data_IF_813924675038
#
_entry.id   IF_813924675038
#
_cell.length_a   1.000
_cell.length_b   1.000
_cell.length_c   1.000
_cell.angle_alpha   90.00
_cell.angle_beta   90.00
_cell.angle_gamma   90.00
#
_symmetry.space_group_name_H-M   'P 1'
#
loop_
_entity.id
_entity.type
_entity.pdbx_description
1 polymer ?
#
# COMPACT_ATOMS: atom_id res chain seq x y z
N UNK A 1 4.31 -21.97 49.42
CA UNK A 1 3.33 -22.43 48.00
C UNK A 1 2.98 -20.71 46.55
N UNK A 2 3.34 -19.39 47.86
CA UNK A 2 2.82 -18.12 46.87
C UNK A 2 4.41 -18.12 46.38
N UNK A 3 4.97 -17.68 46.68
CA UNK A 3 6.50 -17.62 45.91
C UNK A 3 6.40 -18.38 44.11
N UNK A 4 6.18 -19.86 44.51
CA UNK A 4 5.89 -20.30 43.42
C UNK A 4 5.13 -20.24 42.31
N UNK A 5 3.83 -19.70 43.06
CA UNK A 5 2.82 -19.22 41.84
C UNK A 5 3.12 -17.91 41.36
N UNK A 6 3.86 -16.56 41.95
CA UNK A 6 4.73 -15.88 41.63
C UNK A 6 5.67 -15.84 40.20
N UNK A 7 6.66 -16.70 40.85
CA UNK A 7 7.63 -16.95 40.06
C UNK A 7 6.77 -17.59 38.37
N UNK A 8 5.57 -18.40 38.61
CA UNK A 8 5.22 -19.36 37.24
C UNK A 8 4.38 -17.74 36.91
N UNK A 9 3.77 -17.49 37.54
CA UNK A 9 3.07 -15.73 36.58
C UNK A 9 4.02 -14.78 36.02
N UNK A 10 5.14 -14.77 36.56
CA UNK A 10 6.35 -13.86 35.77
C UNK A 10 6.99 -14.46 34.72
N UNK A 11 6.72 -16.06 34.58
CA UNK A 11 7.21 -16.24 33.78
C UNK A 11 6.21 -16.84 32.70
N UNK A 12 5.16 -16.67 32.62
CA UNK A 12 3.95 -16.37 31.82
C UNK A 12 3.98 -15.49 31.11
N UNK A 13 3.77 -14.24 32.19
CA UNK A 13 4.33 -12.75 31.77
C UNK A 13 5.12 -12.75 30.52
N UNK A 14 6.39 -12.99 30.84
CA UNK A 14 7.58 -12.31 30.03
C UNK A 14 7.79 -13.75 29.03
N UNK A 15 7.17 -15.07 28.47
CA UNK A 15 6.72 -15.14 27.36
C UNK A 15 5.51 -15.11 26.76
N UNK A 16 4.74 -14.68 26.94
CA UNK A 16 3.97 -13.91 26.63
C UNK A 16 4.43 -12.30 25.91
N UNK A 17 4.91 -11.45 26.42
CA UNK A 17 5.52 -10.47 26.24
C UNK A 17 6.50 -10.62 25.21
N UNK A 18 7.62 -12.02 25.05
CA UNK A 18 8.15 -11.92 24.35
C UNK A 18 7.72 -12.59 22.78
N UNK A 19 6.44 -13.33 23.38
CA UNK A 19 5.60 -13.99 21.74
C UNK A 19 5.33 -13.04 21.30
N UNK A 20 4.63 -11.62 22.05
CA UNK A 20 4.23 -10.53 21.37
C UNK A 20 4.77 -9.59 20.21
N UNK A 21 6.29 -9.35 20.92
CA UNK A 21 7.37 -9.19 20.52
C UNK A 21 7.80 -9.47 18.96
N UNK A 22 7.84 -10.94 19.10
CA UNK A 22 8.54 -11.82 17.74
C UNK A 22 7.29 -11.80 16.90
N UNK A 23 5.85 -11.34 17.25
CA UNK A 23 4.58 -11.26 16.11
C UNK A 23 4.50 -9.74 15.71
N UNK A 24 5.29 -9.06 16.54
CA UNK A 24 5.23 -7.76 15.83
C UNK A 24 6.56 -7.48 14.66
N UNK A 25 7.03 -8.67 14.67
CA UNK A 25 8.53 -8.16 13.50
C UNK A 25 8.02 -9.27 12.83
N UNK A 26 7.04 -10.41 13.16
CA UNK A 26 7.17 -11.82 12.10
C UNK A 26 5.84 -11.09 11.32
N UNK A 27 4.46 -10.30 11.74
CA UNK A 27 4.04 -10.12 11.08
C UNK A 27 3.48 -9.05 9.93
N UNK A 28 4.56 -9.24 9.29
CA UNK A 28 4.95 -8.10 8.02
C UNK A 28 3.47 -8.60 7.07
N UNK A 29 2.57 -7.54 7.01
CA UNK A 29 1.70 -7.78 5.89
C UNK A 29 2.03 -8.03 4.68
N UNK A 30 1.87 -9.38 4.37
CA UNK A 30 2.32 -9.63 3.06
C UNK A 30 2.04 -8.60 1.77
N UNK A 31 3.27 -8.64 1.42
CA UNK A 31 3.05 -7.69 0.22
C UNK A 31 2.02 -8.67 -0.62
N UNK A 32 1.40 -8.13 -1.73
CA UNK A 32 0.60 -8.43 -2.66
C UNK A 32 1.21 -9.61 -3.18
N UNK A 33 0.91 -10.88 -3.54
CA UNK A 33 2.23 -11.85 -4.25
C UNK A 33 1.92 -11.28 -5.32
N UNK A 34 2.86 -10.99 -6.01
CA UNK A 34 2.89 -10.15 -7.58
C UNK A 34 2.24 -11.08 -8.51
N UNK A 35 0.79 -10.79 -9.28
CA UNK A 35 0.33 -12.06 -9.79
C UNK A 35 1.01 -12.28 -10.86
N UNK A 36 0.61 -13.55 -10.98
CA UNK A 36 1.62 -14.34 -11.97
C UNK A 36 1.65 -13.51 -13.47
N UNK A 37 2.65 -13.16 -14.17
CA UNK A 37 2.71 -12.77 -15.70
C UNK A 37 2.03 -13.45 -16.15
N UNK A 38 0.77 -13.31 -16.65
CA UNK A 38 -0.07 -13.75 -17.45
C UNK A 38 0.43 -12.93 -19.08
N UNK A 39 1.01 -14.03 -19.91
CA UNK A 39 1.54 -13.51 -21.07
C UNK A 39 1.76 -12.27 -21.39
N UNK A 40 2.64 -11.92 -20.20
CA UNK A 40 3.14 -10.32 -20.12
C UNK A 40 2.54 -9.01 -20.76
N UNK A 41 0.97 -8.67 -20.96
CA UNK A 41 0.67 -7.67 -22.11
C UNK A 41 1.74 -6.42 -21.14
N UNK A 42 1.68 -5.94 -22.34
CA UNK A 42 2.57 -4.35 -22.18
C UNK A 42 1.83 -3.60 -20.94
N UNK A 43 3.12 -3.55 -19.83
CA UNK A 43 2.19 -2.47 -18.85
C UNK A 43 1.43 -1.07 -19.35
N UNK A 44 2.05 -0.93 -20.47
CA UNK A 44 1.96 0.68 -20.96
C UNK A 44 0.04 0.79 -21.33
N UNK A 45 0.21 -0.62 -22.51
CA UNK A 45 -0.82 -0.83 -22.98
C UNK A 45 -2.38 -1.07 -21.97
N UNK A 46 -1.78 -1.57 -20.77
CA UNK A 46 -2.43 -1.96 -19.55
C UNK A 46 -3.17 -0.38 -19.17
N UNK A 47 -1.80 0.09 -18.79
CA UNK A 47 -1.93 1.41 -18.25
C UNK A 47 -3.03 2.25 -19.17
N UNK A 48 -2.50 2.43 -19.99
CA UNK A 48 -3.63 3.19 -20.67
C UNK A 48 -5.57 2.97 -20.64
N UNK A 49 -5.33 1.82 -21.21
CA UNK A 49 -6.40 1.01 -20.92
C UNK A 49 -7.47 1.19 -19.42
N UNK A 50 -6.53 1.01 -18.57
CA UNK A 50 -7.16 1.54 -17.05
C UNK A 50 -7.13 2.79 -16.86
N UNK A 51 -6.36 4.25 -17.70
CA UNK A 51 -6.46 5.41 -17.37
C UNK A 51 -8.13 5.84 -18.14
N UNK A 52 -7.76 5.50 -19.28
CA UNK A 52 -8.96 5.73 -19.85
C UNK A 52 -10.26 5.30 -19.64
N UNK A 53 -10.33 4.33 -18.83
CA UNK A 53 -11.89 3.86 -18.81
C UNK A 53 -11.91 4.39 -16.84
N UNK A 54 -10.80 4.85 -16.26
CA UNK A 54 -11.67 5.19 -14.76
C UNK A 54 -10.50 6.84 -14.26
N UNK A 55 -9.82 7.21 -15.17
CA UNK A 55 -9.16 8.38 -14.54
C UNK A 55 -9.41 9.65 -15.67
N UNK A 56 -9.40 9.54 -16.80
CA UNK A 56 -9.46 10.05 -17.91
C UNK A 56 -10.58 11.31 -17.80
N UNK A 57 -11.87 10.95 -17.27
CA UNK A 57 -13.09 11.47 -17.21
C UNK A 57 -13.03 13.23 -15.95
N UNK A 58 -11.71 12.96 -14.95
CA UNK A 58 -11.57 13.99 -13.98
C UNK A 58 -10.07 14.90 -14.68
N UNK A 59 -8.97 13.70 -15.08
CA UNK A 59 -8.02 14.18 -15.33
C UNK A 59 -7.13 14.75 -16.95
N UNK A 60 -8.56 14.24 -17.45
CA UNK A 60 -8.72 14.96 -19.41
C UNK A 60 -7.90 13.74 -20.34
N UNK A 61 -8.43 13.32 -21.11
CA UNK A 61 -8.21 12.32 -21.83
C UNK A 61 -6.51 11.56 -22.64
N UNK A 62 -5.47 12.90 -21.77
CA UNK A 62 -4.73 12.69 -22.09
C UNK A 62 -3.46 12.96 -21.05
N UNK A 63 -4.31 13.07 -19.60
CA UNK A 63 -3.74 13.50 -18.62
C UNK A 63 -3.41 14.94 -18.29
N UNK A 64 -4.02 16.17 -19.55
CA UNK A 64 -3.66 17.47 -19.22
C UNK A 64 -4.50 18.09 -17.84
N UNK A 65 -5.53 17.52 -17.80
CA UNK A 65 -5.83 18.15 -16.50
C UNK A 65 -7.40 18.53 -16.71
N UNK A 66 -8.33 18.67 -16.02
CA UNK A 66 -9.89 18.95 -16.21
C UNK A 66 -10.26 19.51 -15.09
N UNK A 67 -11.45 19.23 -14.46
CA UNK A 67 -12.17 19.09 -12.99
C UNK A 67 -10.76 18.45 -11.85
N UNK A 68 -9.87 17.34 -12.26
CA UNK A 68 -9.05 17.24 -11.60
C UNK A 68 -7.45 17.59 -12.29
N UNK A 69 -6.33 17.71 -11.38
CA UNK A 69 -5.12 18.43 -11.56
C UNK A 69 -4.29 17.58 -12.69
N UNK A 70 -3.52 18.44 -13.29
CA UNK A 70 -2.90 17.67 -14.70
C UNK A 70 -1.99 16.19 -13.95
N UNK A 71 -1.85 15.11 -14.59
CA UNK A 71 -1.21 14.45 -14.57
C UNK A 71 0.25 13.83 -15.89
N UNK A 72 0.00 14.74 -17.14
CA UNK A 72 1.13 14.59 -17.61
C UNK A 72 1.86 15.52 -17.55
N UNK A 73 3.40 15.18 -18.37
CA UNK A 73 4.50 16.15 -18.64
C UNK A 73 5.08 15.78 -17.46
N UNK A 74 4.97 14.77 -16.61
CA UNK A 74 6.20 14.46 -15.19
C UNK A 74 5.47 14.91 -14.18
N UNK A 75 4.52 15.99 -14.08
CA UNK A 75 4.05 16.65 -12.42
C UNK A 75 4.07 15.06 -11.70
N UNK A 76 3.62 14.26 -11.52
CA UNK A 76 3.39 13.13 -10.65
C UNK A 76 4.87 12.87 -10.33
N UNK A 77 5.89 12.52 -11.46
CA UNK A 77 7.20 11.73 -11.32
C UNK A 77 7.87 12.86 -10.38
N UNK A 78 7.56 14.18 -10.71
CA UNK A 78 8.19 15.16 -9.49
C UNK A 78 7.84 15.33 -8.45
N UNK A 79 6.84 15.32 -8.41
CA UNK A 79 5.80 14.96 -6.89
C UNK A 79 6.50 13.95 -6.21
N UNK A 80 6.25 13.07 -6.44
CA UNK A 80 6.35 11.52 -6.20
C UNK A 80 7.13 10.95 -6.58
N UNK A 81 8.83 11.20 -6.11
CA UNK A 81 9.64 10.37 -6.92
C UNK A 81 10.08 9.16 -6.47
N UNK A 82 9.37 8.35 -5.16
CA UNK A 82 9.26 7.34 -5.70
C UNK A 82 7.96 6.54 -6.01
N UNK A 83 8.08 5.57 -6.76
CA UNK A 83 7.05 4.75 -7.14
C UNK A 83 6.22 4.49 -6.51
N UNK A 84 6.37 4.11 -5.29
CA UNK A 84 5.46 3.84 -3.68
C UNK A 84 4.58 4.44 -3.38
N UNK A 85 5.00 5.51 -3.92
CA UNK A 85 4.61 6.70 -3.31
C UNK A 85 2.86 7.13 -4.33
N UNK A 86 3.53 6.97 -5.86
CA UNK A 86 2.77 6.78 -6.45
C UNK A 86 1.52 5.90 -6.64
N UNK A 87 1.92 4.54 -5.78
CA UNK A 87 1.16 3.52 -5.67
C UNK A 87 0.13 3.93 -4.60
N UNK A 88 0.57 4.28 -3.58
CA UNK A 88 0.03 4.67 -2.23
C UNK A 88 -1.01 5.71 -2.57
N UNK A 89 -0.93 6.97 -3.43
CA UNK A 89 -1.90 8.12 -3.67
C UNK A 89 -2.90 7.26 -4.89
N UNK A 90 -2.67 6.66 -5.59
CA UNK A 90 -3.67 5.59 -6.52
C UNK A 90 -4.86 5.13 -5.59
N UNK A 91 -4.25 4.27 -4.69
CA UNK A 91 -4.90 3.11 -4.13
C UNK A 91 -5.50 4.03 -2.78
N UNK A 92 -4.90 5.10 -2.03
CA UNK A 92 -5.53 5.93 -1.62
C UNK A 92 -6.86 6.30 -2.10
N UNK A 93 -7.07 7.02 -2.89
CA UNK A 93 -8.06 7.71 -3.72
C UNK A 93 -8.98 6.69 -4.11
N UNK A 94 -8.72 5.37 -4.41
CA UNK A 94 -9.06 4.07 -4.25
C UNK A 94 -10.63 3.72 -3.43
N UNK A 95 -9.43 3.78 -2.31
CA UNK A 95 -10.44 3.52 -0.67
C UNK A 95 -11.29 4.60 0.01
N UNK A 96 -10.82 5.85 -0.60
CA UNK A 96 -11.23 7.09 0.11
C UNK A 96 -10.74 7.04 1.77
N UNK A 97 -9.76 6.69 1.98
CA UNK A 97 -9.13 6.77 3.34
C UNK A 97 -8.27 7.93 3.12
N UNK A 98 -8.71 8.72 4.38
CA UNK A 98 -8.03 9.72 4.77
C UNK A 98 -6.39 9.30 5.15
N UNK A 99 -5.78 10.17 5.28
CA UNK A 99 -4.33 10.09 6.04
C UNK A 99 -4.42 11.77 6.63
N UNK A 100 -5.18 11.66 7.55
CA UNK A 100 -4.80 13.32 8.33
C UNK A 100 -3.47 13.69 8.88
#
# INVERSE_FOLDING_TARGET
MLKRVVNALELVALLAAATFVVLLFAYRPTAKPAAPAAAAANPLVVGEQVFAANCSTCHGAHGEGAVGPRLSGGAVVRRYPNPADQIAVVEYTRTGLNRG
#
